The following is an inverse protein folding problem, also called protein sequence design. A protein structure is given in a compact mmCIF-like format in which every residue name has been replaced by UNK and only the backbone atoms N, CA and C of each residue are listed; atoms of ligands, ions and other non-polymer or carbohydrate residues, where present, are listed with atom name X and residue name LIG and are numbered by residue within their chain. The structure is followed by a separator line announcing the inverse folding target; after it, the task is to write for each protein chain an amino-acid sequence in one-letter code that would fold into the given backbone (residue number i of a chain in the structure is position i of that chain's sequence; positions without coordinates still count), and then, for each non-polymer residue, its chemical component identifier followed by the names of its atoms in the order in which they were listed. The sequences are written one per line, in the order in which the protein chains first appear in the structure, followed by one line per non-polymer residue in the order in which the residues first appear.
data_IF_732411323169
#
_entry.id   IF_732411323169
#
_cell.length_a   1.000
_cell.length_b   1.000
_cell.length_c   1.000
_cell.angle_alpha   90.00
_cell.angle_beta   90.00
_cell.angle_gamma   90.00
#
_symmetry.space_group_name_H-M   'P 1'
#
loop_
_entity.id
_entity.type
_entity.pdbx_description
1 polymer ?
#
# COMPACT_ATOMS: atom_id res chain seq x y z
N UNK A 1 -34.30 -7.61 1.42
CA UNK A 1 -33.33 -7.67 2.74
C UNK A 1 -33.09 -9.09 3.26
N UNK A 2 -31.66 -9.53 3.22
CA UNK A 2 -31.31 -10.08 3.37
C UNK A 2 -29.75 -10.03 4.19
N UNK A 3 -30.15 -10.25 5.63
CA UNK A 3 -29.49 -10.42 6.71
C UNK A 3 -28.05 -11.14 6.60
N UNK A 4 -26.70 -11.50 5.79
CA UNK A 4 -26.04 -11.60 6.24
C UNK A 4 -25.21 -11.88 7.08
N UNK A 5 -25.20 -13.40 7.75
CA UNK A 5 -24.83 -13.14 9.08
C UNK A 5 -23.83 -13.04 9.39
N UNK A 6 -23.11 -12.42 10.83
CA UNK A 6 -22.14 -11.99 11.35
C UNK A 6 -20.83 -12.89 11.59
N UNK A 7 -20.90 -14.25 11.26
CA UNK A 7 -19.99 -15.48 11.89
C UNK A 7 -18.98 -15.64 10.89
N UNK A 8 -19.06 -15.46 9.35
CA UNK A 8 -18.16 -15.57 8.60
C UNK A 8 -17.02 -14.34 8.94
N UNK A 9 -16.67 -13.33 9.13
CA UNK A 9 -15.63 -12.48 9.62
C UNK A 9 -14.86 -12.27 10.68
N UNK A 10 -15.61 -13.55 11.93
CA UNK A 10 -15.24 -13.80 13.52
C UNK A 10 -14.32 -15.03 12.82
N UNK A 11 -14.24 -15.66 12.27
CA UNK A 11 -13.33 -16.79 12.22
C UNK A 11 -12.24 -16.77 11.00
N UNK A 12 -12.17 -15.39 10.76
CA UNK A 12 -10.59 -15.20 9.51
C UNK A 12 -9.63 -14.38 10.93
N UNK A 13 -10.67 -14.08 11.90
CA UNK A 13 -9.50 -13.25 12.84
C UNK A 13 -8.90 -14.12 14.40
N UNK A 14 -9.65 -15.01 14.11
CA UNK A 14 -9.67 -16.21 15.30
C UNK A 14 -7.98 -16.38 15.60
N UNK A 15 -7.19 -16.39 14.53
CA UNK A 15 -5.96 -16.92 14.92
C UNK A 15 -5.12 -16.05 15.12
N UNK A 16 -5.14 -14.90 15.02
CA UNK A 16 -4.49 -13.28 14.94
C UNK A 16 -5.43 -13.12 16.36
N UNK A 17 -6.43 -12.86 16.75
CA UNK A 17 -6.48 -12.32 18.35
C UNK A 17 -6.23 -12.89 19.18
N UNK A 18 -5.77 -14.16 19.30
CA UNK A 18 -5.56 -14.39 20.36
C UNK A 18 -3.71 -14.57 21.09
N UNK A 19 -3.07 -13.70 19.92
CA UNK A 19 -1.90 -12.94 20.44
C UNK A 19 -2.31 -11.41 21.72
N UNK A 20 -1.12 -11.41 22.62
CA UNK A 20 -1.80 -10.40 23.22
C UNK A 20 -1.39 -8.86 22.24
N UNK A 21 -1.91 -8.02 22.40
CA UNK A 21 -1.63 -6.60 22.03
C UNK A 21 -0.51 -6.44 21.48
N UNK A 22 0.30 -6.53 20.58
CA UNK A 22 1.30 -5.87 20.31
C UNK A 22 2.10 -4.52 20.68
N UNK A 23 2.56 -3.78 22.09
CA UNK A 23 3.17 -2.61 22.01
C UNK A 23 4.28 -2.62 20.51
N UNK A 24 4.16 -0.99 20.02
CA UNK A 24 5.17 -0.75 19.16
C UNK A 24 5.63 0.55 19.16
N UNK A 25 6.45 0.62 18.70
CA UNK A 25 7.68 1.95 18.60
C UNK A 25 7.25 2.37 17.03
N UNK A 26 7.48 3.81 17.05
CA UNK A 26 7.65 4.39 15.75
C UNK A 26 8.65 5.81 15.71
N UNK A 27 9.43 5.65 14.88
CA UNK A 27 10.13 6.62 14.46
C UNK A 27 10.78 7.13 13.00
N UNK A 28 11.26 7.94 12.50
CA UNK A 28 11.50 8.43 11.09
C UNK A 28 13.13 8.06 11.00
N UNK A 29 13.20 7.27 9.76
CA UNK A 29 14.71 7.31 9.16
C UNK A 29 14.91 7.97 7.82
N UNK A 30 15.91 8.36 7.75
CA UNK A 30 17.01 8.54 6.26
C UNK A 30 17.00 7.15 5.35
N UNK A 31 16.25 6.93 4.45
CA UNK A 31 16.47 5.87 3.61
C UNK A 31 17.67 6.28 1.94
N UNK A 32 18.78 6.22 2.43
CA UNK A 32 19.69 6.53 0.89
C UNK A 32 19.31 6.42 -0.55
N UNK A 33 18.92 7.68 -0.95
CA UNK A 33 18.81 6.91 -2.32
C UNK A 33 19.64 7.90 -3.48
N UNK A 34 20.80 7.10 -4.19
CA UNK A 34 21.54 8.28 -4.71
C UNK A 34 22.64 9.04 -3.78
N UNK A 35 22.72 10.65 -4.08
CA UNK A 35 22.70 11.32 -3.14
C UNK A 35 21.76 12.07 -2.13
N UNK A 36 20.51 11.51 -2.17
CA UNK A 36 19.47 12.06 -1.72
C UNK A 36 19.24 11.15 -0.08
N UNK A 37 18.15 11.76 0.53
CA UNK A 37 17.70 11.10 1.46
C UNK A 37 16.15 11.03 1.63
N UNK A 38 15.86 9.85 1.35
CA UNK A 38 14.18 9.97 1.59
C UNK A 38 13.49 9.43 2.93
N UNK A 39 12.90 10.63 3.22
CA UNK A 39 12.92 10.36 4.45
C UNK A 39 11.35 9.45 4.35
N UNK A 40 11.62 8.46 5.79
CA UNK A 40 10.35 7.21 5.93
C UNK A 40 10.09 7.16 7.09
N UNK A 41 8.88 7.51 7.39
CA UNK A 41 8.23 6.61 8.85
C UNK A 41 8.35 4.94 9.23
N UNK A 42 8.82 4.81 10.23
CA UNK A 42 9.08 3.83 10.66
C UNK A 42 8.03 3.06 11.75
N UNK A 43 7.33 2.00 11.89
CA UNK A 43 6.54 1.49 13.14
C UNK A 43 6.91 -0.02 13.20
N UNK A 44 7.13 -0.14 13.49
CA UNK A 44 7.56 -1.80 14.47
C UNK A 44 7.09 -2.67 15.98
N UNK A 45 6.56 -3.54 16.09
CA UNK A 45 6.51 -4.60 16.91
C UNK A 45 7.66 -3.69 18.34
N UNK A 46 7.56 -3.68 19.24
CA UNK A 46 8.64 -3.12 20.83
C UNK A 46 9.00 -4.80 21.14
N UNK A 47 8.59 -5.76 21.01
CA UNK A 47 8.95 -6.88 21.46
C UNK A 47 10.02 -7.30 20.44
N UNK A 48 11.31 -7.72 21.15
CA UNK A 48 12.31 -8.26 20.45
C UNK A 48 11.97 -9.59 19.51
N UNK A 49 12.52 -9.45 17.87
CA UNK A 49 11.64 -10.45 17.35
C UNK A 49 12.10 -10.23 15.87
N UNK A 50 12.19 -10.88 14.86
CA UNK A 50 11.78 -11.15 13.45
C UNK A 50 10.50 -10.94 12.66
N UNK A 51 10.06 -9.88 12.34
CA UNK A 51 8.64 -9.80 11.76
C UNK A 51 8.93 -9.54 9.81
N UNK A 52 7.91 -9.90 9.58
CA UNK A 52 7.75 -9.37 8.09
C UNK A 52 7.69 -8.07 7.82
N UNK A 53 8.34 -7.32 6.69
CA UNK A 53 8.71 -5.98 6.64
C UNK A 53 7.76 -5.52 5.51
N UNK A 54 6.76 -4.47 5.57
CA UNK A 54 5.65 -3.76 4.75
C UNK A 54 6.65 -2.62 4.41
N UNK A 55 6.73 -2.24 2.77
CA UNK A 55 6.73 -1.01 2.27
C UNK A 55 5.56 -0.91 2.26
N UNK A 56 4.73 0.23 2.83
CA UNK A 56 3.98 1.05 2.87
C UNK A 56 3.54 2.64 2.15
N UNK A 57 2.74 2.59 0.79
CA UNK A 57 3.06 3.83 -0.02
C UNK A 57 1.74 4.45 0.05
N UNK A 58 1.73 6.25 0.44
CA UNK A 58 0.55 7.01 0.96
C UNK A 58 -0.02 6.93 -0.67
N UNK A 59 -1.03 7.66 -0.37
CA UNK A 59 -2.03 8.05 -1.45
C UNK A 59 -1.22 9.42 -1.94
N UNK A 60 -1.42 10.93 -2.79
CA UNK A 60 -1.19 12.01 -2.66
C UNK A 60 -0.75 12.30 -1.82
N UNK A 61 -1.66 12.81 -0.77
CA UNK A 61 -1.49 13.39 0.30
C UNK A 61 -0.24 13.21 1.07
N UNK A 62 0.50 11.95 0.90
CA UNK A 62 1.82 11.51 1.72
C UNK A 62 1.32 11.40 3.08
N UNK A 63 2.43 11.28 4.36
CA UNK A 63 2.23 10.72 5.09
C UNK A 63 1.71 11.53 5.95
N UNK A 64 -0.09 11.45 5.96
CA UNK A 64 -0.90 12.04 6.70
C UNK A 64 -0.87 11.32 7.43
N UNK A 65 -2.02 11.61 8.76
CA UNK A 65 -2.02 11.20 10.57
C UNK A 65 -2.71 10.32 9.96
N UNK A 66 -3.60 9.72 8.85
CA UNK A 66 -4.41 8.16 8.37
C UNK A 66 -3.41 7.82 7.85
N UNK A 67 -2.30 7.73 7.31
CA UNK A 67 -1.10 7.00 6.87
C UNK A 67 -0.26 6.80 7.96
N UNK A 68 -0.21 7.18 8.81
CA UNK A 68 0.54 7.37 10.17
C UNK A 68 -0.22 6.04 11.08
N UNK A 69 -1.24 6.33 10.84
CA UNK A 69 -2.52 5.38 11.99
C UNK A 69 -2.66 3.84 11.07
N UNK A 70 -2.38 3.60 10.03
CA UNK A 70 -2.18 2.33 8.75
C UNK A 70 -1.38 2.20 9.43
N UNK A 71 -0.07 2.70 9.15
CA UNK A 71 1.41 1.98 9.31
C UNK A 71 1.68 1.38 11.20
N UNK A 72 1.08 2.32 11.97
CA UNK A 72 0.67 1.80 13.36
C UNK A 72 0.27 0.73 13.45
N UNK A 73 -1.23 0.34 13.04
CA UNK A 73 -2.24 -0.60 13.34
C UNK A 73 -0.96 -2.02 12.67
N UNK A 74 -0.77 -1.75 11.43
CA UNK A 74 -0.02 -2.96 10.79
C UNK A 74 1.26 -3.72 11.63
N UNK A 75 1.86 -2.18 12.23
CA UNK A 75 2.54 -2.86 13.44
C UNK A 75 2.38 -3.62 14.52
N UNK A 76 1.10 -3.01 15.32
CA UNK A 76 0.37 -3.88 16.50
C UNK A 76 0.09 -5.13 15.50
N UNK A 77 -0.14 -5.68 14.95
CA UNK A 77 -0.51 -6.94 13.88
C UNK A 77 1.25 -7.72 13.43
N UNK A 78 2.06 -7.66 13.87
CA UNK A 78 3.27 -8.04 14.27
C UNK A 78 4.18 -7.81 12.53
N UNK A 79 4.11 -6.52 12.08
CA UNK A 79 4.56 -6.21 10.75
C UNK A 79 5.72 -5.21 11.24
N UNK A 80 7.26 -5.29 10.23
CA UNK A 80 7.79 -3.61 10.46
C UNK A 80 7.47 -3.30 9.17
N UNK A 81 7.06 -1.85 9.05
CA UNK A 81 6.48 -1.02 8.31
C UNK A 81 7.19 0.23 8.22
N UNK A 82 7.89 0.40 7.05
CA UNK A 82 8.44 1.83 6.58
C UNK A 82 7.38 2.45 5.19
N UNK A 83 7.11 3.76 5.50
CA UNK A 83 6.37 4.41 4.57
C UNK A 83 7.09 5.73 4.39
N UNK A 84 7.50 5.67 2.91
CA UNK A 84 8.92 6.40 2.60
C UNK A 84 7.73 7.96 2.23
N UNK A 85 7.78 9.01 2.17
CA UNK A 85 7.88 10.05 1.71
C UNK A 85 7.68 10.08 0.01
N UNK A 86 6.63 9.89 -0.59
CA UNK A 86 6.77 9.59 -1.99
C UNK A 86 7.14 10.58 -2.72
N UNK A 87 7.11 12.07 -2.34
CA UNK A 87 7.54 13.37 -3.11
C UNK A 87 9.13 13.62 -1.80
N UNK A 88 9.52 12.88 -1.61
CA UNK A 88 10.86 13.21 -1.33
C UNK A 88 11.77 14.16 -2.54
N UNK A 89 11.54 14.07 -3.26
CA UNK A 89 12.55 14.77 -4.66
C UNK A 89 11.78 15.99 -5.10
N UNK A 90 10.87 16.32 -4.55
CA UNK A 90 10.39 17.56 -4.70
C UNK A 90 10.04 18.27 -3.94
N UNK A 91 9.14 17.67 -2.63
CA UNK A 91 8.62 18.88 -1.31
C UNK A 91 9.79 18.02 -0.69
N UNK A 92 10.09 19.42 0.55
CA UNK A 92 10.85 19.53 2.01
C UNK A 92 10.20 18.33 2.82
N UNK A 93 11.09 17.70 2.99
CA UNK A 93 11.08 16.49 3.90
C UNK A 93 9.76 17.18 5.48
N UNK A 94 9.05 16.05 5.63
CA UNK A 94 7.69 16.03 6.49
C UNK A 94 6.55 16.99 6.02
N UNK A 95 6.60 17.16 4.39
CA UNK A 95 5.47 17.73 3.65
C UNK A 95 4.70 16.80 4.05
N UNK A 96 3.32 17.37 4.30
CA UNK A 96 1.86 16.81 4.55
C UNK A 96 0.81 17.70 3.63
N UNK A 97 0.41 17.09 2.80
CA UNK A 97 -0.82 17.82 2.16
C UNK A 97 -2.04 17.54 2.98
N UNK A 98 -2.57 18.76 3.07
CA UNK A 98 -4.18 19.17 3.50
C UNK A 98 -5.21 18.15 2.22
N UNK A 99 -6.23 17.51 3.61
CA UNK A 99 -7.20 17.49 2.60
C UNK A 99 -8.39 17.82 1.95
N UNK A 100 -7.77 18.77 1.23
CA UNK A 100 -8.30 19.69 0.78
C UNK A 100 -8.68 20.22 -0.88
N UNK A 101 -9.31 20.57 -1.70
CA UNK A 101 -8.52 21.06 -3.43
C UNK A 101 -8.01 21.28 -3.53
N UNK A 102 -6.79 22.33 -2.38
CA UNK A 102 -5.71 22.92 -2.56
C UNK A 102 -4.35 21.66 -2.43
N UNK A 103 -4.78 20.77 -1.82
CA UNK A 103 -3.49 19.61 -1.79
C UNK A 103 -3.92 18.86 -2.31
N UNK A 104 -5.38 18.11 -2.91
CA UNK A 104 -5.23 17.15 -3.86
C UNK A 104 -5.16 18.36 -5.65
N UNK A 105 -4.78 19.26 -5.62
CA UNK A 105 -4.23 19.64 -6.82
C UNK A 105 -2.32 19.91 -7.05
N UNK A 106 -1.81 20.33 -5.21
CA UNK A 106 -0.87 20.18 -5.36
C UNK A 106 -0.09 18.63 -5.50
N UNK A 107 -0.66 17.44 -4.68
CA UNK A 107 -0.28 16.33 -4.60
C UNK A 107 -0.59 15.57 -6.11
N UNK A 108 -1.44 15.82 -6.77
CA UNK A 108 -1.46 15.55 -8.34
C UNK A 108 -0.44 16.14 -9.17
N UNK A 109 0.19 18.09 -9.09
CA UNK A 109 1.30 18.13 -9.99
C UNK A 109 2.75 17.43 -8.87
N UNK A 110 2.45 17.03 -7.44
CA UNK A 110 3.79 16.25 -7.44
C UNK A 110 3.82 14.87 -8.24
N UNK A 111 2.96 14.43 -8.45
CA UNK A 111 3.14 13.25 -8.96
C UNK A 111 3.01 13.38 -10.61
N UNK A 112 2.73 14.29 -11.20
CA UNK A 112 3.00 14.37 -12.61
C UNK A 112 4.33 14.63 -12.89
N UNK A 113 5.23 15.84 -11.58
CA UNK A 113 6.20 15.87 -11.81
C UNK A 113 7.55 14.92 -11.66
N UNK A 114 7.08 13.60 -10.76
CA UNK A 114 7.65 12.64 -10.92
C UNK A 114 8.31 11.45 -11.95
N UNK A 115 9.32 10.91 -12.28
CA UNK A 115 9.27 10.25 -13.52
C UNK A 115 8.89 8.76 -13.06
N UNK A 116 8.46 7.52 -13.85
CA UNK A 116 8.52 6.33 -13.13
C UNK A 116 10.07 5.68 -12.48
N UNK A 117 11.09 6.46 -13.29
CA UNK A 117 12.10 5.48 -12.98
C UNK A 117 12.46 5.90 -11.58
N UNK A 118 11.87 7.64 -11.08
CA UNK A 118 12.20 7.97 -9.87
C UNK A 118 11.64 7.19 -8.83
N UNK A 119 10.65 6.59 -9.04
CA UNK A 119 9.58 6.09 -8.08
C UNK A 119 10.12 4.20 -8.08
N UNK A 120 10.53 3.70 -9.26
CA UNK A 120 11.42 2.42 -9.26
C UNK A 120 12.69 2.26 -8.92
N UNK A 121 13.82 3.69 -8.42
CA UNK A 121 14.61 4.02 -7.40
C UNK A 121 14.40 3.79 -6.26
N UNK A 122 13.43 4.73 -5.96
CA UNK A 122 12.78 4.98 -4.46
C UNK A 122 12.23 3.60 -3.70
N UNK A 123 11.61 2.90 -4.62
CA UNK A 123 11.04 1.60 -4.56
C UNK A 123 12.05 0.60 -3.72
N UNK A 124 13.16 0.30 -4.91
CA UNK A 124 14.34 -0.57 -4.49
C UNK A 124 15.10 0.17 -3.56
N UNK A 125 15.13 1.24 -3.27
CA UNK A 125 15.42 1.84 -1.79
C UNK A 125 15.05 1.52 -0.41
N UNK A 126 13.76 1.48 -0.78
CA UNK A 126 12.88 1.66 0.40
C UNK A 126 12.98 -0.15 0.72
N UNK A 127 12.91 -1.01 0.00
CA UNK A 127 13.37 -2.47 -0.05
C UNK A 127 14.57 -2.79 0.60
N UNK A 128 15.82 -2.31 -0.25
CA UNK A 128 16.87 -2.66 0.71
C UNK A 128 17.21 -2.37 1.83
N UNK A 129 16.55 -1.38 2.04
CA UNK A 129 16.47 -0.79 3.74
C UNK A 129 15.98 -1.42 4.41
N UNK A 130 14.56 -1.72 4.39
CA UNK A 130 14.25 -2.69 4.69
C UNK A 130 14.29 -4.14 5.35
N UNK A 131 15.01 -4.64 3.91
CA UNK A 131 15.35 -5.81 4.11
C UNK A 131 17.25 -5.62 5.46
N UNK A 132 17.82 -5.06 5.21
CA UNK A 132 18.57 -4.99 6.06
C UNK A 132 18.59 -4.77 7.38
N UNK A 133 17.18 -4.20 7.82
CA UNK A 133 16.49 -4.16 9.09
C UNK A 133 16.93 -5.74 9.74
N UNK A 134 17.34 -5.47 10.82
CA UNK A 134 17.77 -6.61 11.74
C UNK A 134 16.06 -6.98 12.24
N UNK A 135 15.57 -6.46 13.00
CA UNK A 135 14.11 -6.92 13.14
C UNK A 135 13.13 -7.35 11.79
N UNK A 136 13.48 -7.41 10.54
CA UNK A 136 12.93 -7.92 9.12
C UNK A 136 13.42 -9.84 9.08
N UNK A 137 12.28 -10.45 9.09
CA UNK A 137 12.58 -12.05 8.65
C UNK A 137 13.14 -11.83 7.01
N UNK A 138 14.48 -12.93 6.95
CA UNK A 138 14.80 -13.10 5.80
C UNK A 138 13.50 -13.62 4.57
N UNK A 139 13.73 -12.60 3.71
CA UNK A 139 12.25 -13.76 2.59
C UNK A 139 10.70 -13.07 2.90
N UNK A 140 10.81 -12.24 4.14
CA UNK A 140 9.74 -11.34 4.56
C UNK A 140 9.43 -10.43 4.10
N UNK A 141 9.79 -9.72 2.72
CA UNK A 141 9.65 -8.66 2.29
C UNK A 141 7.96 -8.51 1.38
N UNK A 142 6.97 -7.48 1.85
CA UNK A 142 5.61 -7.37 1.41
C UNK A 142 5.52 -6.04 1.05
N UNK A 143 4.65 -5.57 0.37
CA UNK A 143 4.09 -4.32 -0.07
C UNK A 143 2.58 -4.06 -0.11
N UNK A 144 2.17 -2.95 0.28
CA UNK A 144 1.25 -2.19 0.24
C UNK A 144 0.83 -0.63 -0.01
N UNK A 145 -0.43 -0.15 -0.04
CA UNK A 145 -0.15 1.23 -0.32
C UNK A 145 -1.99 1.17 -0.82
N UNK A 146 -2.50 2.27 -0.75
CA UNK A 146 -3.29 3.29 -1.34
C UNK A 146 -3.42 4.40 -2.08
N UNK A 147 -4.57 4.41 -3.32
CA UNK A 147 -4.53 5.27 -4.65
C UNK A 147 -3.05 5.05 -5.12
N UNK A 148 -2.53 6.20 -5.32
CA UNK A 148 -1.34 6.37 -6.05
C UNK A 148 -0.26 5.09 -5.23
N UNK A 149 -0.34 4.79 -4.25
CA UNK A 149 0.49 4.24 -2.98
C UNK A 149 -0.25 2.87 -3.48
N UNK A 150 -1.01 2.54 -4.03
CA UNK A 150 -1.74 1.15 -4.69
C UNK A 150 -1.08 1.00 -5.47
N UNK A 151 -0.71 1.41 -6.69
CA UNK A 151 0.32 1.62 -8.14
C UNK A 151 1.77 1.62 -7.46
N UNK A 152 2.16 1.94 -6.35
CA UNK A 152 3.34 1.92 -6.03
C UNK A 152 3.42 0.32 -5.46
N UNK A 153 2.84 -0.06 -4.82
CA UNK A 153 2.76 -1.76 -4.47
C UNK A 153 3.13 -2.62 -5.37
N UNK A 154 2.08 -2.30 -6.57
CA UNK A 154 2.23 -2.99 -7.48
C UNK A 154 3.33 -2.74 -8.56
N UNK A 155 4.36 -1.47 -8.51
CA UNK A 155 5.38 -2.11 -8.85
C UNK A 155 6.34 -2.59 -7.98
N UNK A 156 6.07 -2.06 -6.59
CA UNK A 156 7.23 -2.80 -5.78
C UNK A 156 7.35 -4.70 -6.00
N UNK A 157 5.97 -4.96 -6.30
CA UNK A 157 5.91 -6.79 -7.06
C UNK A 157 6.71 -7.35 -8.03
N UNK A 158 7.61 -5.84 -8.55
CA UNK A 158 8.78 -6.53 -9.52
C UNK A 158 9.70 -7.34 -8.88
N UNK A 159 9.84 -6.77 -7.97
CA UNK A 159 11.18 -6.73 -7.20
C UNK A 159 10.59 -8.56 -6.10
N UNK A 160 11.75 -9.53 -6.63
CA UNK A 160 11.68 -11.00 -6.56
C UNK A 160 11.18 -11.35 -4.89
N UNK A 161 12.07 -10.23 -4.22
CA UNK A 161 11.99 -10.47 -3.21
C UNK A 161 10.85 -9.95 -2.28
N UNK A 162 9.44 -9.40 -3.09
CA UNK A 162 8.65 -9.40 -2.77
C UNK A 162 7.41 -10.69 -2.60
N UNK A 163 7.09 -10.96 -1.31
CA UNK A 163 6.16 -12.80 -1.47
C UNK A 163 4.70 -12.00 -0.95
N UNK A 164 4.60 -10.92 -1.00
CA UNK A 164 2.91 -10.72 -0.81
C UNK A 164 3.05 -9.22 -1.14
N UNK A 165 1.79 -8.62 -2.06
CA UNK A 165 1.11 -7.71 -1.92
C UNK A 165 -0.77 -7.41 -1.99
N UNK A 166 -0.61 -6.04 -0.93
CA UNK A 166 -1.93 -5.46 -0.95
C UNK A 166 -2.43 -4.52 -1.33
N UNK A 167 -3.14 -4.17 -2.22
CA UNK A 167 -3.18 -2.75 -2.81
C UNK A 167 -4.41 -2.31 -3.19
N UNK A 168 -4.45 -1.33 -2.42
CA UNK A 168 -5.76 -0.65 -2.06
C UNK A 168 -6.28 0.03 -2.97
N UNK A 169 -7.54 0.25 -3.55
CA UNK A 169 -8.07 1.40 -4.72
C UNK A 169 -7.04 1.47 -5.71
N UNK A 170 -5.92 0.66 -6.21
CA UNK A 170 -5.00 1.10 -7.19
C UNK A 170 -5.03 2.09 -8.41
N UNK A 171 -4.69 3.49 -8.10
CA UNK A 171 -5.53 4.48 -9.53
C UNK A 171 -4.62 4.54 -10.24
N UNK A 172 -4.30 4.82 -11.62
CA UNK A 172 -3.73 4.32 -12.83
C UNK A 172 -3.71 3.33 -13.50
N UNK A 173 -3.92 2.25 -12.86
CA UNK A 173 -3.18 0.96 -13.23
C UNK A 173 -3.84 0.38 -14.05
N UNK A 174 -4.76 0.95 -14.31
CA UNK A 174 -6.03 0.32 -15.50
C UNK A 174 -5.36 0.85 -16.94
N UNK A 175 -5.29 2.24 -17.14
CA UNK A 175 -5.23 3.61 -18.08
C UNK A 175 -3.50 3.81 -17.92
N UNK A 176 -2.95 3.46 -17.28
CA UNK A 176 -1.09 3.35 -17.77
C UNK A 176 -0.55 4.58 -16.85
N UNK A 177 -1.66 5.25 -16.20
CA UNK A 177 -1.25 6.75 -15.53
C UNK A 177 -0.41 6.62 -14.01
N UNK A 178 1.08 6.86 -14.50
CA UNK A 178 1.67 6.81 -13.12
C UNK A 178 2.69 7.64 -13.83
N UNK A 179 2.93 9.11 -12.78
CA UNK A 179 4.15 10.29 -13.08
C UNK A 179 3.91 10.91 -14.18
N UNK A 180 4.74 11.19 -14.38
CA UNK A 180 4.81 12.45 -16.16
C UNK A 180 4.59 11.55 -17.30
N UNK A 181 4.75 9.98 -17.34
CA UNK A 181 4.63 9.03 -18.29
C UNK A 181 3.23 9.25 -18.90
N UNK A 182 3.49 9.27 -20.46
CA UNK A 182 1.86 8.95 -21.02
C UNK A 182 1.15 6.88 -20.47
N UNK A 183 1.87 6.71 -20.75
CA UNK A 183 1.91 5.02 -20.07
C UNK A 183 2.99 4.62 -19.35
N UNK A 184 2.93 4.38 -18.25
CA UNK A 184 4.12 3.86 -16.92
C UNK A 184 4.43 2.34 -17.19
N UNK A 185 3.69 2.09 -18.55
CA UNK A 185 4.10 0.02 -18.72
C UNK A 185 3.80 -0.63 -17.66
N UNK A 186 3.13 -0.39 -16.35
CA UNK A 186 3.32 -1.18 -15.41
C UNK A 186 2.47 -2.43 -15.40
N UNK A 187 1.13 -2.50 -16.21
CA UNK A 187 0.44 -3.91 -16.71
C UNK A 187 1.12 -4.69 -17.52
N UNK A 188 2.41 -3.95 -18.64
CA UNK A 188 2.91 -4.86 -19.04
C UNK A 188 4.08 -5.63 -18.55
N UNK A 189 4.23 -5.46 -17.42
CA UNK A 189 5.56 -5.89 -16.43
C UNK A 189 4.41 -6.88 -15.60
N UNK A 190 3.80 -6.95 -15.55
CA UNK A 190 2.62 -8.23 -14.53
C UNK A 190 3.39 -9.68 -14.36
N UNK A 191 4.16 -10.08 -15.55
CA UNK A 191 4.83 -11.07 -15.09
C UNK A 191 5.94 -11.62 -14.58
N UNK A 192 6.44 -10.62 -14.08
CA UNK A 192 7.51 -10.21 -13.36
C UNK A 192 7.18 -10.21 -11.84
N UNK A 193 5.76 -10.43 -11.64
CA UNK A 193 5.33 -10.67 -10.44
C UNK A 193 5.31 -12.28 -9.83
N UNK A 194 5.80 -12.24 -8.94
CA UNK A 194 5.88 -13.94 -8.45
C UNK A 194 5.18 -14.13 -6.98
N UNK A 195 4.65 -12.95 -6.45
CA UNK A 195 4.26 -12.92 -4.69
C UNK A 195 2.91 -12.97 -4.67
N UNK A 196 2.21 -13.50 -3.50
CA UNK A 196 0.85 -13.35 -3.84
C UNK A 196 0.09 -11.98 -3.84
N UNK A 197 -0.97 -11.43 -4.65
CA UNK A 197 -1.54 -10.42 -4.54
C UNK A 197 -3.06 -10.57 -4.54
N UNK A 198 -3.88 -9.39 -3.50
CA UNK A 198 -4.47 -8.60 -2.86
C UNK A 198 -4.89 -7.35 -4.26
N UNK A 199 -5.79 -7.08 -4.27
CA UNK A 199 -6.47 -6.09 -5.32
C UNK A 199 -8.03 -5.87 -4.24
N UNK A 200 -8.21 -4.70 -3.44
CA UNK A 200 -9.18 -3.97 -3.50
C UNK A 200 -9.82 -3.01 -3.87
N UNK A 201 -11.13 -3.16 -4.17
CA UNK A 201 -11.57 -1.31 -5.04
C UNK A 201 -13.22 -1.44 -4.40
N UNK A 202 -13.26 0.16 -4.25
CA UNK A 202 -14.73 -0.17 -4.21
C UNK A 202 -15.54 -0.24 -5.30
N UNK A 203 -16.77 -0.39 -5.67
CA UNK A 203 -17.51 -0.90 -6.44
C UNK A 203 -18.02 0.79 -7.04
N UNK A 204 -17.89 1.57 -6.36
CA UNK A 204 -18.15 2.95 -6.88
C UNK A 204 -16.89 4.16 -6.70
N UNK A 205 -15.77 3.71 -7.21
CA UNK A 205 -14.75 4.29 -7.27
C UNK A 205 -14.86 4.88 -8.72
N UNK A 206 -14.58 5.89 -9.22
CA UNK A 206 -14.81 6.60 -9.99
C UNK A 206 -13.18 6.80 -11.00
N UNK A 207 -12.26 6.52 -10.45
CA UNK A 207 -10.65 6.11 -10.48
C UNK A 207 -10.56 5.00 -11.31
N UNK A 208 -10.95 3.81 -10.75
CA UNK A 208 -10.82 2.50 -11.16
C UNK A 208 -12.09 2.34 -11.67
N UNK A 209 -13.28 2.64 -12.78
CA UNK A 209 -14.28 2.30 -13.11
C UNK A 209 -14.48 0.28 -13.50
N UNK A 210 -15.41 0.12 -13.35
CA UNK A 210 -15.75 -1.55 -13.51
C UNK A 210 -15.17 -2.21 -14.73
N UNK A 211 -14.89 -1.35 -16.12
CA UNK A 211 -14.32 -1.60 -17.10
C UNK A 211 -12.75 -1.70 -16.68
N UNK A 212 -12.74 -0.59 -16.10
CA UNK A 212 -10.71 -0.72 -15.91
C UNK A 212 -10.82 -1.70 -14.77
N UNK A 213 -11.15 -2.16 -13.76
CA UNK A 213 -10.63 -3.46 -13.13
C UNK A 213 -11.01 -4.65 -13.66
N UNK A 214 -11.79 -4.48 -15.14
CA UNK A 214 -11.72 -6.03 -15.94
C UNK A 214 -10.32 -5.68 -16.89
N UNK A 215 -9.95 -4.59 -17.48
CA UNK A 215 -8.47 -4.26 -17.81
C UNK A 215 -7.36 -5.01 -16.74
N UNK A 216 -7.62 -4.69 -15.63
CA UNK A 216 -6.34 -4.84 -14.79
C UNK A 216 -6.01 -6.90 -14.38
N UNK A 217 -7.94 -7.14 -14.37
CA UNK A 217 -7.90 -8.75 -14.14
C UNK A 217 -7.58 -9.37 -15.18
N UNK A 218 -7.59 -9.11 -16.43
CA UNK A 218 -7.34 -9.43 -17.67
C UNK A 218 -6.22 -9.82 -17.73
N UNK A 219 -5.20 -8.63 -17.76
CA UNK A 219 -3.79 -8.38 -18.05
C UNK A 219 -3.14 -9.30 -16.59
N UNK A 220 -3.58 -9.60 -15.29
CA UNK A 220 -2.86 -10.30 -14.56
C UNK A 220 -3.17 -11.69 -14.80
N UNK A 221 -4.71 -11.86 -15.40
CA UNK A 221 -4.98 -13.73 -15.62
C UNK A 221 -3.91 -13.97 -17.10
N UNK A 222 -3.64 -13.24 -18.12
CA UNK A 222 -2.81 -13.11 -18.87
C UNK A 222 -1.29 -12.94 -18.69
N UNK A 223 -0.74 -13.15 -17.35
CA UNK A 223 0.22 -12.96 -17.20
C UNK A 223 0.38 -14.24 -16.29
N UNK A 224 -0.87 -14.91 -15.97
CA UNK A 224 -0.27 -15.91 -15.51
C UNK A 224 0.14 -15.76 -13.55
N UNK A 225 -0.48 -14.48 -12.71
CA UNK A 225 -0.61 -13.84 -12.16
C UNK A 225 -1.51 -14.38 -11.14
N UNK A 226 -1.22 -14.90 -9.89
CA UNK A 226 -2.77 -15.53 -9.05
C UNK A 226 -3.30 -14.28 -8.28
N UNK A 227 -4.24 -13.70 -8.41
CA UNK A 227 -4.48 -12.70 -7.53
C UNK A 227 -6.20 -12.82 -6.96
N UNK A 228 -6.02 -12.66 -5.93
CA UNK A 228 -7.24 -12.40 -4.73
C UNK A 228 -8.13 -10.72 -4.93
N UNK A 229 -9.53 -10.70 -5.92
CA UNK A 229 -10.20 -9.50 -5.22
C UNK A 229 -11.31 -9.56 -4.19
N UNK A 230 -11.13 -8.22 -3.79
CA UNK A 230 -12.32 -8.01 -3.17
C UNK A 230 -13.12 -6.64 -3.70
N UNK A 231 -14.21 -6.49 -4.18
CA UNK A 231 -15.20 -5.64 -3.99
C UNK A 231 -16.23 -5.62 -3.01
N UNK A 232 -15.78 -3.78 -2.53
CA UNK A 232 -16.83 -3.51 -1.01
C UNK A 232 -17.73 -2.82 -2.34
N UNK A 233 -19.20 -2.24 -1.80
CA UNK A 233 -20.18 -1.01 -1.79
C UNK A 233 -19.53 -0.07 -1.34
N UNK A 234 -18.38 0.28 -1.64
CA UNK A 234 -18.22 2.12 -1.33
C UNK A 234 -17.11 2.74 -2.01
N UNK A 235 -16.96 3.78 -2.16
CA UNK A 235 -16.10 4.93 -3.11
C UNK A 235 -14.66 4.72 -2.69
N UNK A 236 -14.22 5.53 -3.76
CA UNK A 236 -12.61 5.41 -3.52
C UNK A 236 -12.19 6.09 -1.75
N UNK A 237 -11.06 5.54 -1.68
CA UNK A 237 -10.46 5.63 -0.52
C UNK A 237 -11.01 5.58 1.00
N UNK A 238 -11.75 4.60 0.75
CA UNK A 238 -12.76 4.49 1.55
C UNK A 238 -12.30 3.87 3.13
N UNK A 239 -10.80 3.53 2.63
CA UNK A 239 -9.98 3.38 3.96
C UNK A 239 -9.42 4.10 4.59
N UNK A 240 -9.37 5.73 4.37
CA UNK A 240 -9.44 6.79 4.99
C UNK A 240 -10.09 7.39 5.99
N UNK A 241 -9.33 7.38 7.15
CA UNK A 241 -10.31 7.58 8.48
C UNK A 241 -10.69 9.26 8.92
N UNK A 242 -10.11 9.88 7.39
CA UNK A 242 -10.54 11.05 7.47
C UNK A 242 -11.70 11.63 6.57
N UNK A 243 -12.52 12.33 6.30
CA UNK A 243 -13.55 12.74 5.03
C UNK A 243 -14.03 11.92 4.81
N UNK A 244 -15.26 12.17 4.43
CA UNK A 244 -16.59 11.83 4.09
C UNK A 244 -16.76 10.49 3.39
N UNK A 245 -15.92 9.98 2.84
CA UNK A 245 -16.15 8.58 2.15
C UNK A 245 -15.28 7.49 2.91
N UNK A 246 -14.72 7.47 4.37
CA UNK A 246 -14.51 7.04 5.18
C UNK A 246 -15.44 5.65 5.60
N UNK A 247 -15.25 4.58 5.21
CA UNK A 247 -16.22 3.14 5.83
C UNK A 247 -15.59 2.23 6.72
N UNK A 248 -16.08 2.43 8.04
CA UNK A 248 -15.41 1.54 8.67
C UNK A 248 -15.44 0.10 8.72
N UNK A 249 -16.60 -0.30 8.52
CA UNK A 249 -17.14 -1.66 8.48
C UNK A 249 -16.60 -2.64 7.22
N UNK A 250 -16.00 -1.68 6.11
CA UNK A 250 -15.52 -2.01 5.06
C UNK A 250 -14.08 -2.15 5.12
N UNK A 251 -13.86 -0.98 6.05
CA UNK A 251 -12.26 -0.55 6.31
C UNK A 251 -11.79 -1.77 6.71
N UNK A 252 -12.39 -2.31 7.88
CA UNK A 252 -11.91 -3.27 8.93
C UNK A 252 -11.67 -4.50 8.23
N UNK A 253 -13.08 -4.87 7.35
CA UNK A 253 -12.64 -6.18 7.13
C UNK A 253 -11.94 -6.37 5.57
N UNK A 254 -11.67 -5.54 4.82
CA UNK A 254 -10.60 -5.77 4.15
C UNK A 254 -9.56 -5.39 4.92
N UNK A 255 -8.94 -4.83 5.94
CA UNK A 255 -7.79 -4.96 6.65
C UNK A 255 -7.65 -5.79 7.04
N UNK A 256 -8.41 -6.77 7.81
CA UNK A 256 -8.04 -8.30 7.91
C UNK A 256 -7.78 -9.31 6.76
N UNK A 257 -8.21 -9.21 5.71
CA UNK A 257 -7.40 -9.84 4.41
C UNK A 257 -6.10 -9.37 4.14
N UNK A 258 -6.17 -7.96 4.08
CA UNK A 258 -4.67 -7.40 3.93
C UNK A 258 -3.79 -8.24 5.17
N UNK A 259 -3.89 -7.83 6.39
CA UNK A 259 -2.80 -9.41 7.57
C UNK A 259 -2.52 -10.09 7.07
N UNK A 260 -3.91 -11.11 6.65
CA UNK A 260 -3.79 -12.03 6.36
C UNK A 260 -2.87 -12.81 5.31
N UNK A 261 -3.22 -11.57 3.96
CA UNK A 261 -1.96 -12.20 2.97
C UNK A 261 -0.80 -11.74 3.03
N UNK A 262 -0.35 -10.56 3.77
CA UNK A 262 0.92 -10.10 4.14
C UNK A 262 1.21 -11.17 5.43
N UNK A 263 0.96 -11.56 6.12
CA UNK A 263 1.62 -12.57 7.00
C UNK A 263 2.25 -14.30 6.30
N UNK A 264 1.30 -14.43 5.27
CA UNK A 264 1.90 -15.50 4.28
C UNK A 264 3.39 -15.85 4.17
#
# INVERSE_FOLDING_TARGET
MVRLGSQAACSVLGGVIDSPPMMITHDYADVPVGDRAMRTFVAAPRAPGRYPGVVFYSDIFQLTGSTLRWCMRLAGYGFVVAAPEIYHRIEPAGTVLEFDDEGKRRGQADAEAMSVADFDDDIRAALDWLEADDRVAAGGLCATGHCTGGHLGFRAAFDPRVRATALWYPTGLHDGKLAREADAGSLGRASEIGGDMLLIFGTNDPHTPEEGRAVIKRRLENAGVDSRWRLYDAEHAFGRDIGPRYDPEVTDAAFAETVAVLAT
#
